data_IF_134704626332
#
_entry.id   IF_134704626332
#
_cell.length_a   1.000
_cell.length_b   1.000
_cell.length_c   1.000
_cell.angle_alpha   90.00
_cell.angle_beta   90.00
_cell.angle_gamma   90.00
#
_symmetry.space_group_name_H-M   'P 1'
#
loop_
_entity.id
_entity.type
_entity.pdbx_description
1 polymer ?
#
# COMPACT_ATOMS: atom_id res chain seq x y z
N UNK A 1 27.37 -17.65 -13.41
CA UNK A 1 28.41 -17.50 -11.58
C UNK A 1 29.84 -16.89 -12.31
N UNK A 2 30.68 -17.58 -13.38
CA UNK A 2 32.17 -17.64 -13.46
C UNK A 2 32.69 -16.22 -14.12
N UNK A 3 31.39 -16.08 -15.28
CA UNK A 3 32.35 -14.72 -15.96
C UNK A 3 31.90 -13.17 -15.10
N UNK A 4 30.82 -13.28 -14.46
CA UNK A 4 31.11 -11.73 -13.43
C UNK A 4 32.06 -11.71 -12.84
N UNK A 5 32.42 -12.80 -11.87
CA UNK A 5 33.40 -12.46 -11.43
C UNK A 5 35.04 -12.47 -12.01
N UNK A 6 34.86 -13.08 -13.28
CA UNK A 6 36.06 -12.64 -14.11
C UNK A 6 35.98 -10.91 -14.04
N UNK A 7 35.40 -10.50 -15.05
CA UNK A 7 35.04 -9.02 -15.16
C UNK A 7 35.35 -8.18 -14.20
N UNK A 8 34.52 -8.70 -12.64
CA UNK A 8 34.94 -7.69 -11.39
C UNK A 8 36.73 -8.09 -11.31
N UNK A 9 37.59 -8.99 -11.30
CA UNK A 9 38.67 -9.10 -11.18
C UNK A 9 39.33 -8.20 -12.32
N UNK A 10 39.03 -8.33 -13.64
CA UNK A 10 39.56 -7.57 -14.81
C UNK A 10 39.97 -6.39 -14.36
N UNK A 11 38.46 -5.93 -13.81
CA UNK A 11 38.13 -4.06 -13.62
C UNK A 11 39.62 -3.69 -12.28
N UNK A 12 39.11 -4.53 -11.35
CA UNK A 12 40.42 -4.22 -10.65
C UNK A 12 41.77 -4.91 -10.82
N UNK A 13 41.67 -5.45 -11.38
CA UNK A 13 43.58 -5.56 -11.83
C UNK A 13 43.63 -4.80 -12.92
N UNK A 14 42.71 -3.72 -14.04
CA UNK A 14 43.35 -2.85 -14.49
C UNK A 14 43.48 -1.34 -14.14
N UNK A 15 43.07 -1.38 -12.96
CA UNK A 15 42.87 0.22 -12.13
C UNK A 15 44.41 0.03 -10.96
N UNK A 16 44.40 -1.44 -11.00
CA UNK A 16 45.80 -1.43 -10.21
C UNK A 16 47.29 -1.51 -11.26
N UNK A 17 46.85 -1.22 -12.30
CA UNK A 17 48.40 -1.25 -12.95
C UNK A 17 48.90 -0.16 -13.64
N UNK A 18 48.22 0.60 -13.27
CA UNK A 18 48.20 2.20 -13.98
C UNK A 18 49.43 3.13 -13.17
N UNK A 19 49.98 2.85 -11.82
CA UNK A 19 50.83 3.45 -11.47
C UNK A 19 51.86 3.40 -10.71
N UNK A 20 52.71 2.23 -11.20
CA UNK A 20 53.91 1.66 -11.44
C UNK A 20 55.02 3.02 -12.00
N UNK A 21 54.82 3.86 -11.12
CA UNK A 21 56.33 5.33 -11.36
C UNK A 21 56.70 6.39 -10.42
N UNK A 22 57.93 6.38 -10.21
CA UNK A 22 58.52 7.20 -9.14
C UNK A 22 58.44 6.72 -7.22
N UNK A 23 59.35 5.96 -7.52
CA UNK A 23 60.45 5.23 -5.85
C UNK A 23 61.16 6.60 -5.75
N UNK A 24 61.06 7.51 -4.89
CA UNK A 24 61.87 8.50 -4.31
C UNK A 24 61.00 9.38 -3.24
N UNK A 25 60.88 8.90 -2.18
CA UNK A 25 60.71 9.63 -0.75
C UNK A 25 60.32 8.65 0.53
N UNK A 26 61.57 8.45 1.31
CA UNK A 26 61.10 6.89 2.13
C UNK A 26 60.20 7.62 3.61
N UNK A 27 59.91 8.86 3.42
CA UNK A 27 59.61 9.49 4.55
C UNK A 27 57.97 10.25 4.43
N UNK A 28 57.23 9.85 3.00
CA UNK A 28 55.96 10.36 2.78
C UNK A 28 55.18 8.86 2.61
N UNK A 29 54.06 8.81 3.53
CA UNK A 29 52.88 7.39 3.87
C UNK A 29 52.89 7.37 2.46
N UNK A 30 52.48 5.85 2.46
CA UNK A 30 52.05 5.43 0.50
C UNK A 30 50.73 5.63 0.75
N UNK A 31 50.41 6.01 -0.72
CA UNK A 31 48.93 6.18 -1.12
C UNK A 31 48.34 4.52 -0.74
N UNK A 32 47.02 4.77 -0.42
CA UNK A 32 45.69 3.72 0.15
C UNK A 32 45.30 3.60 -1.16
N UNK A 33 45.04 2.82 -1.80
CA UNK A 33 43.51 2.40 -2.59
C UNK A 33 42.63 1.80 -1.57
N UNK A 34 41.45 2.50 -1.76
CA UNK A 34 40.31 2.15 -1.13
C UNK A 34 40.13 1.27 -1.99
N UNK A 35 39.35 -0.08 -2.12
CA UNK A 35 38.36 -0.49 -3.13
C UNK A 35 36.79 -0.78 -2.20
N UNK A 36 35.46 0.34 -2.67
CA UNK A 36 34.27 -0.18 -1.71
C UNK A 36 33.11 -0.67 -2.47
N UNK A 37 32.52 -1.72 -1.85
CA UNK A 37 31.67 -2.89 -1.95
C UNK A 37 30.60 -2.77 -1.55
N UNK A 38 29.50 -3.32 -2.59
CA UNK A 38 28.28 -2.78 -1.35
C UNK A 38 27.69 -4.48 -1.77
N UNK A 39 27.65 -5.45 -0.69
CA UNK A 39 27.54 -6.96 -1.78
C UNK A 39 28.67 -7.22 -3.20
N UNK A 40 28.33 -7.94 -4.03
CA UNK A 40 28.77 -7.99 -4.51
C UNK A 40 29.23 -7.13 -5.69
N UNK A 41 28.32 -5.44 -5.53
CA UNK A 41 28.74 -4.68 -6.40
C UNK A 41 30.02 -4.19 -6.24
N UNK A 42 30.48 -3.44 -7.41
CA UNK A 42 32.00 -2.35 -7.15
C UNK A 42 31.07 -1.33 -6.88
N UNK A 43 31.24 -0.59 -5.87
CA UNK A 43 31.23 1.19 -5.55
C UNK A 43 32.03 2.01 -6.28
N UNK A 44 33.30 1.87 -6.13
CA UNK A 44 34.36 2.39 -6.47
C UNK A 44 35.74 2.41 -6.09
N UNK A 45 36.71 3.42 -6.53
CA UNK A 45 37.93 2.98 -5.88
C UNK A 45 38.34 4.48 -5.65
N UNK A 46 39.44 4.97 -4.36
CA UNK A 46 39.26 5.91 -3.89
C UNK A 46 41.07 6.58 -2.85
N UNK A 47 41.78 7.21 -3.16
CA UNK A 47 42.86 7.29 -3.02
C UNK A 47 43.20 7.76 -1.83
N UNK A 48 43.74 7.54 -0.63
CA UNK A 48 44.01 8.04 0.58
C UNK A 48 45.00 8.20 1.19
N UNK A 49 45.97 9.65 1.83
CA UNK A 49 47.04 9.50 2.25
C UNK A 49 46.96 10.50 3.22
N UNK A 50 48.33 10.56 4.10
CA UNK A 50 48.23 11.95 5.25
C UNK A 50 47.67 13.37 4.81
N UNK A 51 47.96 13.68 3.37
CA UNK A 51 47.65 14.81 3.12
C UNK A 51 45.94 15.13 2.59
N UNK A 52 45.61 13.58 2.38
CA UNK A 52 43.90 13.54 1.60
C UNK A 52 42.67 12.81 2.09
N UNK A 53 41.39 12.98 2.36
CA UNK A 53 40.62 12.02 2.43
C UNK A 53 39.62 11.71 1.60
N UNK A 54 39.39 10.51 1.52
CA UNK A 54 38.19 10.48 0.15
C UNK A 54 36.56 10.70 1.11
N UNK A 55 36.16 11.83 -0.21
CA UNK A 55 34.52 11.89 0.16
C UNK A 55 33.75 10.33 -0.79
N UNK A 56 33.22 9.95 0.08
CA UNK A 56 32.68 8.68 -0.64
C UNK A 56 30.41 8.68 -0.53
N UNK A 57 30.25 7.67 -0.99
CA UNK A 57 28.87 7.70 -1.81
C UNK A 57 28.19 6.71 -0.16
N UNK A 58 26.97 6.99 0.02
CA UNK A 58 26.47 6.32 1.40
C UNK A 58 25.77 5.43 0.49
N UNK A 59 25.81 3.91 0.46
CA UNK A 59 25.20 3.02 -0.55
C UNK A 59 23.56 2.52 0.33
N UNK A 60 22.59 2.63 -0.17
CA UNK A 60 21.58 2.42 0.26
C UNK A 60 20.83 1.02 0.36
N UNK A 61 19.75 0.09 0.97
CA UNK A 61 19.20 -0.98 0.97
C UNK A 61 17.86 -0.84 1.88
N UNK A 62 17.28 -1.58 0.89
CA UNK A 62 16.07 -1.69 1.66
C UNK A 62 15.80 -2.14 2.78
N UNK A 63 15.00 -1.92 3.78
CA UNK A 63 15.33 -2.18 5.13
C UNK A 63 16.46 -1.94 6.05
N UNK A 64 17.30 -1.34 6.03
CA UNK A 64 18.49 -1.33 6.25
C UNK A 64 19.08 -0.16 6.18
N UNK A 65 19.59 0.53 7.65
CA UNK A 65 20.07 2.05 7.65
C UNK A 65 21.68 1.66 7.57
N UNK A 66 22.19 2.12 6.29
CA UNK A 66 23.75 2.40 6.76
C UNK A 66 24.84 2.62 7.51
N UNK A 67 25.29 1.99 7.90
CA UNK A 67 26.13 1.84 9.57
C UNK A 67 27.75 2.35 9.03
N UNK A 68 28.07 2.63 7.99
CA UNK A 68 29.49 2.98 7.53
C UNK A 68 30.36 1.66 6.68
N UNK A 69 31.66 1.93 6.65
CA UNK A 69 32.39 1.08 5.58
C UNK A 69 33.32 0.40 6.73
N UNK A 70 32.95 -1.29 6.64
CA UNK A 70 33.70 -2.12 7.18
C UNK A 70 34.98 -2.96 6.17
N UNK A 71 35.98 -3.09 6.99
CA UNK A 71 37.34 -4.26 6.32
C UNK A 71 36.73 -5.71 6.60
N UNK A 72 35.01 -5.80 7.26
CA UNK A 72 34.49 -7.46 6.93
C UNK A 72 33.92 -7.33 6.04
N UNK A 73 33.71 -8.36 5.10
CA UNK A 73 32.71 -8.47 4.18
C UNK A 73 31.03 -9.20 4.19
N UNK A 74 31.46 -10.07 5.67
CA UNK A 74 30.36 -10.15 6.92
C UNK A 74 29.87 -9.97 7.76
N UNK A 75 30.37 -8.68 7.64
CA UNK A 75 29.51 -7.75 9.04
C UNK A 75 28.41 -8.13 9.29
N UNK A 76 28.41 -8.27 10.87
CA UNK A 76 27.26 -8.22 12.18
C UNK A 76 27.01 -7.63 12.88
N UNK A 77 25.87 -6.75 12.93
CA UNK A 77 25.49 -5.79 14.04
C UNK A 77 25.95 -6.77 15.34
N UNK A 78 26.58 -5.61 16.56
CA UNK A 78 26.65 -6.24 17.53
C UNK A 78 27.93 -7.14 17.83
N UNK A 79 28.14 -7.93 16.60
CA UNK A 79 29.39 -8.35 16.65
C UNK A 79 30.62 -8.25 16.22
N UNK A 80 30.24 -7.15 15.11
CA UNK A 80 32.19 -7.30 14.40
C UNK A 80 31.41 -5.16 14.40
N UNK A 81 31.11 -4.40 15.76
CA UNK A 81 30.50 -3.51 15.68
C UNK A 81 32.08 -2.42 15.74
N UNK A 82 33.14 -2.90 16.57
CA UNK A 82 34.22 -2.58 16.37
C UNK A 82 35.06 -2.27 14.97
N UNK A 83 34.49 -2.82 14.05
CA UNK A 83 34.98 -3.03 12.83
C UNK A 83 34.49 -1.91 11.97
N UNK A 84 33.94 -0.20 12.78
CA UNK A 84 33.68 0.49 11.78
C UNK A 84 34.23 1.07 11.63
N UNK A 85 34.73 1.59 10.52
CA UNK A 85 36.10 2.38 10.39
C UNK A 85 35.99 4.33 10.74
N UNK A 86 34.81 4.77 10.71
CA UNK A 86 34.37 6.19 10.65
C UNK A 86 32.99 6.27 11.21
N UNK A 87 32.88 7.01 12.40
CA UNK A 87 31.19 7.67 12.36
C UNK A 87 30.89 8.62 11.51
N UNK A 88 31.40 8.58 10.43
CA UNK A 88 31.11 10.07 9.28
C UNK A 88 31.32 8.99 7.87
N UNK A 89 30.07 8.24 7.58
CA UNK A 89 30.17 7.37 6.58
C UNK A 89 30.58 7.78 5.27
N UNK A 90 30.06 8.95 5.18
CA UNK A 90 30.65 9.82 3.85
C UNK A 90 32.32 10.17 3.89
N UNK A 91 32.98 10.37 4.82
CA UNK A 91 34.50 10.30 4.56
C UNK A 91 35.34 9.23 4.97
N UNK A 92 36.37 8.56 4.32
CA UNK A 92 37.68 7.39 4.45
C UNK A 92 38.63 8.46 4.66
N UNK A 93 39.47 8.41 6.17
CA UNK A 93 40.43 8.69 6.77
C UNK A 93 41.35 7.70 5.80
N UNK A 94 42.63 8.49 5.96
CA UNK A 94 44.12 7.53 5.87
C UNK A 94 44.11 6.71 7.42
N UNK A 95 44.07 7.58 8.39
CA UNK A 95 44.29 6.84 9.54
C UNK A 95 42.79 5.68 10.10
N UNK A 96 42.19 5.50 9.21
CA UNK A 96 41.30 5.09 9.46
C UNK A 96 41.68 3.52 9.09
N UNK A 97 42.00 3.73 7.82
CA UNK A 97 42.64 2.31 6.84
C UNK A 97 43.48 1.71 6.64
N UNK A 98 45.05 2.48 7.41
CA UNK A 98 46.16 2.18 7.19
C UNK A 98 46.65 1.13 7.57
N UNK A 99 45.99 0.75 8.66
CA UNK A 99 46.60 -0.64 9.63
C UNK A 99 45.92 -1.93 9.05
N UNK A 100 45.08 -1.75 7.80
CA UNK A 100 44.19 -2.83 7.60
C UNK A 100 44.93 -3.28 6.00
N UNK A 101 46.19 -2.28 5.51
CA UNK A 101 47.30 -2.78 4.27
C UNK A 101 48.13 -4.05 5.04
N UNK A 102 47.84 -5.25 4.28
CA UNK A 102 49.01 -5.78 4.38
C UNK A 102 50.30 -5.65 3.26
N UNK A 103 51.41 -5.69 4.09
CA UNK A 103 53.43 -5.73 3.48
C UNK A 103 53.28 -5.22 2.23
N UNK A 104 53.34 -5.44 1.27
CA UNK A 104 53.19 -4.23 -0.10
C UNK A 104 51.83 -4.07 -0.80
N UNK A 105 50.96 -4.43 -0.43
CA UNK A 105 49.97 -4.23 -1.16
C UNK A 105 49.66 -2.71 -0.33
N UNK A 106 49.16 -1.89 -1.42
CA UNK A 106 48.62 -0.45 -1.10
C UNK A 106 46.85 -0.67 -1.63
N UNK A 107 46.21 -1.19 -1.09
CA UNK A 107 45.10 -1.80 -1.23
C UNK A 107 44.47 -1.89 0.25
N UNK A 108 42.93 -1.73 0.00
CA UNK A 108 42.06 -2.16 1.41
C UNK A 108 40.88 -2.13 0.43
N UNK A 109 39.94 -3.30 0.73
CA UNK A 109 38.24 -3.43 0.40
C UNK A 109 37.30 -3.42 1.19
N UNK A 110 36.98 -2.22 1.35
CA UNK A 110 35.96 -1.94 2.42
C UNK A 110 34.36 -2.54 1.94
N UNK A 111 33.80 -3.21 2.67
CA UNK A 111 32.30 -3.41 2.32
C UNK A 111 31.59 -2.97 3.06
N UNK A 112 30.16 -2.10 2.63
CA UNK A 112 28.88 -1.85 2.86
C UNK A 112 28.38 -2.05 4.44
N UNK A 113 28.27 -1.75 5.99
CA UNK A 113 27.37 -2.28 6.70
C UNK A 113 26.69 -1.84 7.01
N UNK A 114 25.61 -2.68 7.41
CA UNK A 114 24.18 -2.35 7.27
C UNK A 114 23.70 -2.90 8.59
N UNK A 115 22.82 -2.73 9.25
CA UNK A 115 21.68 -2.33 10.56
C UNK A 115 20.07 -2.65 10.16
N UNK A 116 19.63 -3.58 10.11
CA UNK A 116 17.99 -3.38 10.40
C UNK A 116 17.69 -1.99 11.01
N UNK A 117 16.28 -1.52 10.17
CA UNK A 117 15.85 -0.77 10.58
C UNK A 117 14.97 -1.25 11.28
N UNK A 118 14.71 -0.62 12.49
CA UNK A 118 13.81 -1.16 13.56
C UNK A 118 12.23 -1.21 13.37
N UNK A 119 11.41 -2.08 12.73
CA UNK A 119 10.29 -2.21 12.34
C UNK A 119 9.67 -1.43 13.80
N UNK A 120 8.95 -0.86 13.66
CA UNK A 120 7.68 0.04 14.36
C UNK A 120 6.42 -0.10 14.03
N UNK A 121 5.08 0.27 14.53
CA UNK A 121 3.79 0.11 13.91
C UNK A 121 3.40 1.30 13.79
N UNK A 122 3.82 2.48 13.69
CA UNK A 122 4.00 3.92 13.46
C UNK A 122 5.11 4.86 13.92
N UNK A 123 5.55 5.39 12.49
CA UNK A 123 6.25 6.76 12.99
C UNK A 123 5.92 7.90 12.09
N UNK A 124 5.97 9.16 13.17
CA UNK A 124 5.00 10.38 12.25
C UNK A 124 6.93 11.22 12.96
N UNK A 125 6.61 11.93 11.63
CA UNK A 125 7.90 13.01 11.85
C UNK A 125 6.98 14.22 11.59
N UNK A 126 7.73 15.23 12.54
CA UNK A 126 7.19 16.63 12.68
C UNK A 126 8.28 17.78 12.47
N UNK A 127 8.33 18.57 11.65
CA UNK A 127 9.10 19.47 11.62
C UNK A 127 9.26 20.24 12.56
N UNK A 128 10.33 20.00 13.44
CA UNK A 128 10.76 21.09 14.86
C UNK A 128 11.44 22.08 14.68
N UNK A 129 10.55 23.43 14.08
CA UNK A 129 11.29 24.81 14.04
C UNK A 129 9.85 25.52 13.62
N UNK A 130 9.76 25.67 14.99
CA UNK A 130 8.37 26.62 15.47
C UNK A 130 8.23 27.60 14.56
N UNK A 131 9.13 28.58 14.46
CA UNK A 131 8.71 29.53 13.84
C UNK A 131 8.54 29.49 12.54
N UNK A 132 8.68 28.70 11.70
CA UNK A 132 8.65 28.34 10.74
C UNK A 132 7.35 27.11 10.36
N UNK A 133 7.25 25.73 11.23
CA UNK A 133 6.33 25.19 10.92
C UNK A 133 4.86 25.91 11.67
N UNK A 134 4.92 26.73 12.94
CA UNK A 134 4.33 26.78 13.94
C UNK A 134 3.69 25.50 14.81
N UNK A 135 4.69 24.73 15.15
CA UNK A 135 4.49 23.31 15.57
C UNK A 135 6.08 23.34 17.01
N UNK A 136 5.65 22.86 18.06
CA UNK A 136 6.59 22.66 19.14
C UNK A 136 6.32 21.50 19.77
N UNK A 137 6.52 21.09 20.43
CA UNK A 137 6.98 19.99 21.99
C UNK A 137 5.33 19.93 22.29
N UNK A 138 5.02 21.10 23.18
CA UNK A 138 3.91 21.33 23.85
C UNK A 138 2.85 20.78 22.81
N UNK A 139 2.58 21.19 21.27
CA UNK A 139 1.72 21.38 20.51
C UNK A 139 1.83 19.75 19.99
N UNK A 140 2.81 18.72 19.86
CA UNK A 140 3.24 17.44 19.48
C UNK A 140 2.75 16.34 20.51
N UNK A 141 2.59 17.23 22.44
CA UNK A 141 2.45 16.92 23.08
C UNK A 141 0.91 16.26 23.40
N UNK A 142 -0.26 17.15 22.83
CA UNK A 142 -1.44 17.52 22.76
C UNK A 142 -1.84 16.70 21.33
N UNK A 143 -0.77 16.71 20.53
CA UNK A 143 -1.30 15.62 19.37
C UNK A 143 -1.65 14.69 19.20
N UNK A 144 -0.14 14.17 20.26
CA UNK A 144 0.00 12.32 20.72
C UNK A 144 -1.20 12.48 21.53
N UNK A 145 -1.67 13.07 22.75
CA UNK A 145 -3.07 12.37 23.02
C UNK A 145 -3.74 12.15 22.76
N UNK A 146 -4.51 13.39 21.50
CA UNK A 146 -5.67 13.19 20.48
C UNK A 146 -5.51 11.80 20.08
N UNK A 147 -4.05 11.62 19.21
CA UNK A 147 -4.31 10.19 18.34
C UNK A 147 -3.89 9.04 19.44
N UNK A 148 -3.72 9.18 20.59
CA UNK A 148 -3.90 7.67 21.17
C UNK A 148 -5.16 7.34 21.65
N UNK A 149 -6.14 8.72 21.64
CA UNK A 149 -7.59 8.28 22.19
C UNK A 149 -8.25 7.96 20.95
N UNK A 150 -7.78 8.67 19.64
CA UNK A 150 -8.25 8.26 18.34
C UNK A 150 -8.02 6.39 18.39
N UNK A 151 -6.81 6.36 17.85
CA UNK A 151 -6.75 4.83 18.41
C UNK A 151 -7.10 3.64 19.20
N UNK A 152 -7.66 4.09 20.69
CA UNK A 152 -8.58 2.91 21.26
C UNK A 152 -9.92 3.41 20.93
N UNK A 153 -10.17 4.51 20.47
CA UNK A 153 -11.74 4.07 19.52
C UNK A 153 -11.97 3.73 18.51
N UNK A 154 -11.00 2.88 17.72
CA UNK A 154 -10.89 2.62 16.67
C UNK A 154 -10.64 0.52 16.94
N UNK A 155 -10.08 0.59 18.46
CA UNK A 155 -9.87 -0.97 19.03
C UNK A 155 -8.80 -1.11 19.09
N UNK A 156 -7.82 -0.37 18.58
CA UNK A 156 -6.27 -0.53 19.11
C UNK A 156 -5.67 -0.44 20.45
N UNK A 157 -4.53 -0.60 21.44
CA UNK A 157 -3.86 -0.61 22.13
C UNK A 157 -2.74 0.02 22.27
N UNK A 158 -2.89 1.79 22.10
CA UNK A 158 -1.39 1.82 21.33
C UNK A 158 -0.34 2.04 22.47
N UNK A 159 -0.73 1.92 24.01
CA UNK A 159 0.42 2.09 24.93
C UNK A 159 0.71 0.63 24.89
N UNK A 160 0.80 -0.03 23.99
CA UNK A 160 1.15 -1.92 24.14
C UNK A 160 1.78 -1.80 22.16
N UNK A 161 1.79 -0.40 21.45
CA UNK A 161 2.68 -0.36 20.01
C UNK A 161 3.74 0.61 20.49
N UNK A 162 4.42 0.40 19.52
CA UNK A 162 5.67 0.60 18.85
C UNK A 162 5.29 2.05 18.36
N UNK A 163 4.88 3.36 18.73
CA UNK A 163 4.29 4.57 18.26
C UNK A 163 5.55 5.42 18.56
N UNK A 164 6.21 6.19 17.87
CA UNK A 164 6.97 7.22 17.97
C UNK A 164 6.70 8.34 16.69
N UNK A 165 6.94 9.53 17.87
CA UNK A 165 6.12 10.62 17.04
C UNK A 165 7.68 11.65 17.37
N UNK A 166 8.43 11.79 16.61
CA UNK A 166 9.56 12.65 16.77
C UNK A 166 10.14 14.33 15.86
N UNK A 167 10.90 14.53 16.54
CA UNK A 167 10.80 16.07 15.70
C UNK A 167 12.06 15.83 14.99
N UNK A 168 11.96 16.76 13.25
CA UNK A 168 13.17 16.81 12.87
C UNK A 168 13.72 18.61 12.69
N UNK A 169 15.21 18.87 13.48
CA UNK A 169 15.46 20.05 13.04
C UNK A 169 16.19 20.36 11.71
N UNK A 170 16.55 21.48 11.34
CA UNK A 170 17.34 22.25 10.36
C UNK A 170 16.40 23.07 9.72
N UNK A 171 16.84 22.99 8.42
CA UNK A 171 16.30 23.70 7.45
C UNK A 171 15.67 22.67 6.63
N UNK A 172 15.02 22.61 5.39
CA UNK A 172 13.80 21.75 4.47
C UNK A 172 14.87 20.66 4.46
N UNK A 173 15.98 20.64 3.30
CA UNK A 173 16.89 19.56 2.93
C UNK A 173 17.48 19.30 4.07
N UNK A 174 18.00 19.70 5.00
CA UNK A 174 18.99 18.94 6.28
C UNK A 174 17.73 18.19 7.53
N UNK A 175 16.22 18.32 7.65
CA UNK A 175 15.12 17.57 7.99
C UNK A 175 14.18 16.12 6.76
N UNK A 176 14.66 16.51 5.89
CA UNK A 176 14.24 15.86 4.73
C UNK A 176 15.02 14.47 4.29
N UNK A 177 16.41 15.30 4.45
CA UNK A 177 17.54 14.17 4.50
C UNK A 177 17.83 13.27 5.55
N UNK A 178 17.61 13.67 7.03
CA UNK A 178 17.32 12.94 8.13
C UNK A 178 16.82 12.18 7.69
N UNK A 179 15.07 12.37 7.61
CA UNK A 179 13.89 11.48 7.57
C UNK A 179 14.41 10.51 6.43
N UNK A 180 14.69 10.66 5.16
CA UNK A 180 15.39 9.50 4.31
C UNK A 180 16.34 8.68 4.88
N UNK A 181 17.77 9.41 5.52
CA UNK A 181 18.61 8.52 6.37
C UNK A 181 17.96 7.58 7.24
N UNK A 182 16.66 7.93 8.45
CA UNK A 182 16.26 6.90 9.36
C UNK A 182 15.29 6.04 8.41
N UNK A 183 14.47 5.96 7.48
CA UNK A 183 14.30 5.27 6.61
C UNK A 183 13.22 4.29 7.38
N UNK A 184 12.25 4.43 8.22
CA UNK A 184 11.40 4.09 9.11
C UNK A 184 10.14 5.22 9.16
N UNK A 185 10.27 6.44 8.95
CA UNK A 185 8.77 7.32 8.66
C UNK A 185 8.36 7.45 8.09
N UNK A 186 6.63 7.05 8.32
CA UNK A 186 5.35 6.50 7.73
C UNK A 186 4.81 7.85 7.51
N UNK A 187 4.72 8.79 8.07
CA UNK A 187 4.09 10.14 8.11
C UNK A 187 4.57 11.32 8.23
N UNK A 188 4.76 12.35 7.44
CA UNK A 188 5.29 13.56 7.61
C UNK A 188 4.30 14.68 8.08
N UNK A 189 4.49 15.77 9.28
CA UNK A 189 3.40 16.49 9.25
C UNK A 189 4.38 17.89 9.41
N UNK A 190 3.61 19.21 8.91
CA UNK A 190 4.11 20.78 9.24
C UNK A 190 5.15 21.62 8.42
N UNK A 191 5.87 20.43 7.28
CA UNK A 191 6.26 21.16 5.91
C UNK A 191 5.31 22.03 5.15
N UNK A 192 5.81 23.25 4.07
CA UNK A 192 5.13 24.30 4.19
C UNK A 192 4.55 23.85 2.06
N UNK A 193 4.80 22.69 1.59
CA UNK A 193 3.86 22.38 0.54
C UNK A 193 4.93 21.43 -0.64
N UNK A 194 4.18 20.60 -1.64
CA UNK A 194 5.04 19.62 -2.01
C UNK A 194 6.14 20.10 -2.87
N UNK A 195 6.04 21.49 -3.24
CA UNK A 195 7.99 22.13 -4.19
C UNK A 195 8.73 21.48 -2.43
N UNK A 196 8.11 21.98 -1.60
CA UNK A 196 9.31 22.31 -0.57
C UNK A 196 9.98 20.79 -0.47
N UNK A 197 9.45 19.79 0.21
CA UNK A 197 9.45 18.41 -0.08
C UNK A 197 10.18 17.87 -1.21
N UNK A 198 10.20 18.43 -2.49
CA UNK A 198 10.37 18.09 -3.73
C UNK A 198 11.76 18.54 -4.13
N UNK A 199 12.03 19.78 -4.25
CA UNK A 199 12.91 20.75 -4.40
C UNK A 199 14.19 21.35 -3.36
N UNK A 200 13.30 21.06 -2.10
CA UNK A 200 14.21 22.01 -1.04
C UNK A 200 14.58 20.55 -0.53
N UNK A 201 13.73 19.92 -0.34
CA UNK A 201 13.87 18.10 0.86
C UNK A 201 14.48 17.02 -0.18
N UNK A 202 14.94 17.37 -1.49
CA UNK A 202 15.37 15.99 -2.47
C UNK A 202 14.27 15.24 -2.25
N UNK A 203 13.56 15.23 -1.69
CA UNK A 203 12.10 13.47 -2.07
C UNK A 203 11.53 13.78 -3.20
N UNK A 204 11.58 12.44 -3.66
CA UNK A 204 10.68 12.49 -5.16
C UNK A 204 9.19 11.31 -4.45
N UNK A 205 7.91 11.88 -5.54
CA UNK A 205 6.94 11.57 -4.72
C UNK A 205 6.59 10.21 -5.76
N UNK A 206 6.04 8.93 -5.08
CA UNK A 206 5.75 8.19 -5.67
C UNK A 206 7.15 7.13 -5.26
N UNK A 207 8.19 7.44 -4.51
CA UNK A 207 9.90 6.57 -4.26
C UNK A 207 9.48 7.18 -2.78
N UNK A 208 9.94 8.51 -2.13
CA UNK A 208 9.96 8.61 -0.74
C UNK A 208 8.58 9.11 -0.11
N UNK A 209 7.81 9.74 -0.63
CA UNK A 209 6.05 9.50 -0.39
C UNK A 209 5.26 9.70 -1.37
N UNK A 210 4.35 9.06 -0.83
CA UNK A 210 2.86 8.60 -1.54
C UNK A 210 1.68 9.80 -2.13
N UNK A 211 1.41 10.66 -1.48
CA UNK A 211 1.15 11.63 -0.85
C UNK A 211 0.98 12.83 -0.01
N UNK A 212 1.00 14.09 -0.54
CA UNK A 212 0.94 15.02 0.33
C UNK A 212 -0.25 16.00 0.00
N UNK A 213 -0.45 16.50 1.14
CA UNK A 213 -2.28 17.19 1.69
C UNK A 213 -1.95 18.56 1.78
N UNK A 214 -2.33 19.38 1.85
CA UNK A 214 -2.07 21.26 2.63
C UNK A 214 -3.43 21.54 3.61
N UNK A 215 -3.49 22.64 3.78
CA UNK A 215 -4.34 23.07 5.32
C UNK A 215 -4.61 22.52 6.05
N UNK A 216 -3.52 21.38 6.47
CA UNK A 216 -3.76 21.39 8.21
C UNK A 216 -2.72 22.26 9.08
N UNK A 217 -4.00 22.47 10.15
CA UNK A 217 -3.20 22.86 11.24
C UNK A 217 -3.34 22.31 12.31
N UNK A 218 -2.55 21.75 12.37
CA UNK A 218 -2.21 21.31 14.01
C UNK A 218 -1.30 21.46 15.19
N UNK A 219 -0.64 22.85 14.42
CA UNK A 219 -0.28 23.83 15.36
C UNK A 219 -0.39 25.50 14.78
N UNK A 220 -0.13 27.00 15.20
CA UNK A 220 -0.26 27.67 15.07
C UNK A 220 -0.43 27.92 13.19
N UNK A 221 -0.11 27.14 12.62
CA UNK A 221 0.27 27.69 11.18
C UNK A 221 -0.05 26.23 10.38
N UNK A 222 -0.72 27.22 9.01
CA UNK A 222 -1.37 26.07 8.02
C UNK A 222 -0.25 24.93 7.68
N UNK A 223 -0.06 23.83 7.01
CA UNK A 223 0.85 23.15 6.95
C UNK A 223 0.22 21.94 5.73
N UNK A 224 1.41 21.30 5.72
CA UNK A 224 1.15 19.92 4.84
C UNK A 224 1.67 18.62 5.77
N UNK A 225 0.55 17.29 5.44
CA UNK A 225 0.66 16.09 5.54
C UNK A 225 1.39 15.22 4.55
N UNK A 226 2.30 14.88 4.93
CA UNK A 226 2.53 13.51 3.77
C UNK A 226 2.86 11.90 4.18
N UNK A 227 2.20 11.13 3.80
CA UNK A 227 2.21 9.69 3.69
C UNK A 227 2.89 9.12 2.65
N UNK A 228 4.11 8.38 3.52
CA UNK A 228 5.29 7.71 2.94
C UNK A 228 5.08 6.05 2.94
N UNK A 229 4.57 5.40 3.66
CA UNK A 229 4.48 4.26 3.56
C UNK A 229 2.67 3.70 3.69
N UNK A 230 2.09 2.45 2.68
CA UNK A 230 1.04 2.33 2.72
C UNK A 230 0.48 0.95 3.65
N UNK A 231 0.39 1.20 4.50
CA UNK A 231 0.01 -0.03 5.88
C UNK A 231 -1.34 0.89 6.01
N UNK A 232 -2.33 -0.49 6.48
CA UNK A 232 -3.33 0.03 7.21
C UNK A 232 -3.18 1.04 8.24
N UNK A 233 -2.29 1.07 9.31
CA UNK A 233 -2.47 2.20 10.48
C UNK A 233 -1.36 3.10 10.24
N UNK A 234 -1.04 3.20 9.06
CA UNK A 234 -0.44 4.21 8.21
C UNK A 234 -1.73 5.34 7.99
N UNK A 235 -2.48 4.45 6.90
CA UNK A 235 -4.06 5.28 6.16
C UNK A 235 -4.71 5.75 7.06
N UNK A 236 -5.40 5.14 8.06
CA UNK A 236 -6.27 5.12 9.11
C UNK A 236 -5.51 6.45 9.58
N UNK A 237 -4.18 6.70 9.74
CA UNK A 237 -3.78 7.71 11.23
C UNK A 237 -3.80 8.92 10.29
N UNK A 238 -3.23 8.51 8.75
CA UNK A 238 -3.37 10.08 7.66
C UNK A 238 -4.61 10.62 7.39
N UNK A 239 -5.21 9.36 7.34
CA UNK A 239 -7.25 10.30 7.09
C UNK A 239 -7.41 10.85 7.93
N UNK A 240 -7.15 10.12 9.48
CA UNK A 240 -7.80 11.13 10.83
C UNK A 240 -6.66 12.64 11.00
N UNK A 241 -5.92 12.54 10.90
CA UNK A 241 -5.13 14.07 10.58
C UNK A 241 -5.73 14.72 9.55
N UNK A 242 -5.92 14.06 8.31
CA UNK A 242 -6.47 15.49 7.34
C UNK A 242 -7.43 15.60 7.93
N UNK A 243 -8.74 14.62 8.29
CA UNK A 243 -10.22 15.26 8.47
C UNK A 243 -10.30 15.97 10.14
N UNK A 244 -9.54 15.75 11.06
CA UNK A 244 -9.73 16.28 12.05
C UNK A 244 -8.52 17.76 12.00
N UNK A 245 -7.80 17.96 11.58
CA UNK A 245 -6.78 19.30 11.55
C UNK A 245 -7.01 19.77 10.07
N UNK A 246 -7.99 19.91 9.07
CA UNK A 246 -7.99 20.48 8.01
C UNK A 246 -8.69 21.91 8.53
N UNK A 247 -8.13 23.10 7.60
CA UNK A 247 -8.84 24.29 8.10
C UNK A 247 -9.85 24.73 7.10
N UNK A 248 -9.57 24.08 5.71
CA UNK A 248 -10.28 24.14 4.90
C UNK A 248 -11.92 23.53 5.27
N UNK A 249 -13.25 23.75 5.08
CA UNK A 249 -14.17 22.58 5.43
C UNK A 249 -13.68 21.14 4.28
N UNK A 250 -13.40 19.99 5.26
CA UNK A 250 -13.23 18.99 4.23
C UNK A 250 -14.69 18.91 3.53
N UNK A 251 -14.45 19.77 2.30
CA UNK A 251 -16.27 18.97 1.64
C UNK A 251 -16.20 17.48 2.25
N UNK A 252 -17.55 17.34 3.42
CA UNK A 252 -17.98 16.31 3.30
C UNK A 252 -17.76 15.29 2.12
N UNK A 253 -16.95 14.08 2.18
CA UNK A 253 -16.77 13.00 1.88
C UNK A 253 -17.89 13.10 1.75
N UNK A 254 -18.90 12.82 1.12
CA UNK A 254 -20.43 12.08 0.88
C UNK A 254 -20.28 11.54 2.26
N UNK A 255 -21.38 11.77 3.03
CA UNK A 255 -21.03 10.60 4.17
C UNK A 255 -20.39 9.58 4.77
N UNK A 256 -19.25 9.51 5.65
CA UNK A 256 -18.68 8.47 5.25
C UNK A 256 -19.67 7.22 5.49
N UNK A 257 -19.92 6.59 4.05
CA UNK A 257 -20.72 5.38 4.25
C UNK A 257 -20.30 4.75 4.94
N UNK A 258 -20.31 3.96 6.53
CA UNK A 258 -20.50 2.88 7.19
C UNK A 258 -19.54 1.87 6.66
N UNK A 259 -17.82 1.74 7.36
CA UNK A 259 -17.18 0.83 6.81
C UNK A 259 -18.56 -0.41 6.03
N UNK A 260 -18.54 -0.62 4.62
CA UNK A 260 -18.57 -1.92 4.27
C UNK A 260 -17.72 -2.96 4.82
N UNK A 261 -18.22 -3.55 5.82
CA UNK A 261 -18.65 -5.06 6.11
C UNK A 261 -19.66 -5.47 4.68
N UNK A 262 -19.28 -6.54 3.95
CA UNK A 262 -19.53 -7.14 2.69
C UNK A 262 -20.54 -5.93 2.51
N UNK A 263 -20.59 -5.22 1.32
CA UNK A 263 -21.95 -3.88 1.10
C UNK A 263 -23.41 -4.83 0.88
N UNK A 264 -23.82 -4.73 1.88
CA UNK A 264 -25.25 -5.25 1.48
C UNK A 264 -25.59 -4.87 0.12
N UNK A 265 -26.04 -6.10 -0.77
CA UNK A 265 -26.29 -5.29 -2.22
C UNK A 265 -27.80 -4.96 -1.97
N UNK A 266 -27.83 -3.69 -3.01
CA UNK A 266 -28.77 -3.08 -3.04
C UNK A 266 -30.15 -3.69 -4.06
N UNK A 267 -29.16 -4.95 -4.68
CA UNK A 267 -30.36 -5.38 -5.49
C UNK A 267 -29.77 -7.11 -5.72
N UNK A 268 -29.94 -8.01 -5.23
CA UNK A 268 -29.78 -9.67 -4.66
C UNK A 268 -30.86 -10.13 -6.23
N UNK A 269 -30.29 -10.75 -7.14
CA UNK A 269 -30.77 -11.59 -8.18
C UNK A 269 -30.21 -13.26 -8.04
N UNK A 270 -31.05 -14.14 -7.33
CA UNK A 270 -30.07 -15.42 -7.41
C UNK A 270 -30.94 -16.11 -8.47
N UNK A 271 -29.89 -17.26 -9.27
CA UNK A 271 -30.77 -18.18 -10.37
C UNK A 271 -30.25 -18.98 -10.10
N UNK A 272 -31.09 -20.20 -10.57
CA UNK A 272 -30.78 -21.60 -10.62
C UNK A 272 -29.72 -22.14 -11.46
N UNK A 273 -28.39 -22.17 -10.69
CA UNK A 273 -26.94 -22.60 -10.88
C UNK A 273 -26.69 -24.21 -11.29
N UNK A 274 -28.25 -24.45 -12.12
CA UNK A 274 -28.02 -25.93 -12.57
C UNK A 274 -28.53 -25.86 -14.43
N UNK A 275 -27.25 -25.80 -15.42
CA UNK A 275 -27.60 -25.30 -16.65
C UNK A 275 -28.33 -26.45 -17.15
N UNK A 276 -28.66 -27.51 -16.72
CA UNK A 276 -29.46 -29.20 -17.60
C UNK A 276 -30.71 -28.68 -16.87
N UNK A 277 -30.79 -27.62 -16.08
CA UNK A 277 -32.38 -27.70 -15.34
C UNK A 277 -32.61 -26.58 -15.70
N UNK A 278 -32.13 -24.92 -15.80
CA UNK A 278 -32.62 -24.11 -16.09
C UNK A 278 -32.06 -23.26 -17.38
N UNK A 279 -31.16 -23.88 -17.95
CA UNK A 279 -31.11 -22.92 -18.96
C UNK A 279 -29.54 -22.02 -18.80
N UNK A 280 -29.49 -21.52 -17.51
CA UNK A 280 -28.89 -20.51 -17.44
C UNK A 280 -27.42 -20.45 -17.27
N UNK A 281 -26.60 -20.06 -17.81
CA UNK A 281 -24.89 -20.49 -17.28
C UNK A 281 -24.32 -18.51 -16.92
N UNK A 282 -23.01 -19.30 -16.27
CA UNK A 282 -22.48 -17.65 -15.88
C UNK A 282 -22.67 -16.53 -17.17
N UNK A 283 -22.05 -17.53 -18.20
CA UNK A 283 -22.26 -16.40 -19.40
C UNK A 283 -23.83 -16.09 -19.88
N UNK A 284 -24.17 -16.31 -19.64
CA UNK A 284 -25.64 -15.62 -19.72
C UNK A 284 -26.00 -14.64 -18.51
N UNK A 285 -25.72 -14.76 -17.36
CA UNK A 285 -25.98 -14.25 -16.32
C UNK A 285 -25.12 -13.12 -16.32
N UNK A 286 -24.10 -12.89 -16.89
CA UNK A 286 -22.55 -11.82 -17.20
C UNK A 286 -23.23 -11.02 -18.29
N UNK A 287 -24.14 -11.65 -19.37
CA UNK A 287 -24.62 -10.52 -20.18
C UNK A 287 -25.80 -9.65 -19.45
N UNK A 288 -26.50 -11.06 -18.98
CA UNK A 288 -28.00 -10.23 -18.11
C UNK A 288 -27.52 -8.75 -17.09
N UNK A 289 -26.15 -9.16 -16.32
CA UNK A 289 -25.73 -7.77 -15.71
C UNK A 289 -25.26 -6.96 -16.37
N UNK A 290 -24.91 -7.32 -17.46
CA UNK A 290 -24.43 -5.62 -18.23
C UNK A 290 -25.77 -5.29 -19.13
N UNK A 291 -26.99 -6.04 -19.68
CA UNK A 291 -28.17 -5.46 -20.29
C UNK A 291 -28.87 -4.63 -18.81
N UNK A 292 -28.90 -5.36 -17.81
CA UNK A 292 -29.42 -4.85 -16.08
C UNK A 292 -28.99 -3.54 -16.07
N UNK A 293 -27.17 -2.93 -15.62
CA UNK A 293 -26.69 -1.97 -15.77
C UNK A 293 -27.42 -0.92 -16.82
N UNK A 294 -27.59 -1.53 -17.69
CA UNK A 294 -27.77 -0.16 -18.87
C UNK A 294 -29.14 0.39 -18.81
N UNK A 295 -30.30 -0.92 -18.10
CA UNK A 295 -31.53 -0.50 -18.65
C UNK A 295 -31.80 0.55 -17.14
N UNK A 296 -31.03 0.00 -15.90
CA UNK A 296 -30.90 1.13 -14.67
C UNK A 296 -30.65 2.22 -15.21
N UNK A 297 -29.61 2.83 -15.54
CA UNK A 297 -28.93 3.92 -16.21
C UNK A 297 -30.09 4.62 -17.51
N UNK A 298 -30.86 4.06 -17.93
CA UNK A 298 -31.85 4.52 -18.90
C UNK A 298 -33.12 4.99 -18.07
N UNK A 299 -33.04 4.46 -16.55
CA UNK A 299 -34.28 4.56 -16.15
C UNK A 299 -33.86 5.31 -14.53
N UNK A 300 -33.09 6.21 -15.06
CA UNK A 300 -32.41 7.23 -14.10
C UNK A 300 -31.90 6.22 -12.48
N UNK A 301 -31.40 4.80 -12.88
CA UNK A 301 -31.45 3.95 -11.44
C UNK A 301 -29.63 3.73 -11.54
N UNK A 302 -28.64 4.83 -11.12
CA UNK A 302 -27.36 4.26 -11.23
C UNK A 302 -26.77 4.00 -9.73
N UNK A 303 -26.78 2.45 -9.64
CA UNK A 303 -25.93 1.51 -8.92
C UNK A 303 -24.47 1.67 -8.98
N UNK A 304 -23.59 1.37 -8.21
CA UNK A 304 -22.15 1.15 -7.98
C UNK A 304 -21.86 -0.44 -8.32
N UNK A 305 -20.65 -0.62 -8.61
CA UNK A 305 -20.17 -1.82 -8.59
C UNK A 305 -20.58 -2.59 -7.59
N UNK A 306 -20.65 -3.28 -7.37
CA UNK A 306 -20.92 -3.69 -5.87
C UNK A 306 -22.80 -4.33 -5.68
N UNK A 307 -23.38 -3.05 -5.68
CA UNK A 307 -24.24 -3.43 -5.23
C UNK A 307 -26.03 -3.92 -6.30
N UNK A 308 -25.06 -4.42 -6.96
CA UNK A 308 -26.41 -5.43 -7.80
C UNK A 308 -25.03 -6.53 -7.70
N UNK A 309 -26.23 -8.18 -6.63
CA UNK A 309 -25.50 -9.28 -6.39
C UNK A 309 -26.32 -10.15 -7.74
N UNK A 310 -25.27 -10.82 -8.58
CA UNK A 310 -26.30 -12.21 -8.90
C UNK A 310 -25.45 -13.20 -8.55
N UNK A 311 -26.13 -14.08 -7.64
CA UNK A 311 -25.63 -15.35 -6.93
C UNK A 311 -26.65 -16.34 -7.80
N UNK A 312 -25.24 -17.99 -7.84
CA UNK A 312 -26.37 -18.95 -8.27
C UNK A 312 -26.22 -19.66 -7.29
N UNK A 313 -27.36 -20.50 -7.40
CA UNK A 313 -27.37 -21.65 -6.17
C UNK A 313 -27.45 -22.58 -6.84
N UNK A 314 -26.96 -23.85 -6.71
CA UNK A 314 -26.44 -25.07 -7.00
C UNK A 314 -27.47 -26.04 -5.98
N UNK A 315 -27.89 -27.17 -6.53
CA UNK A 315 -28.25 -28.25 -5.74
C UNK A 315 -29.66 -28.39 -6.34
N UNK A 316 -30.43 -29.22 -5.60
CA UNK A 316 -32.01 -29.66 -6.48
C UNK A 316 -32.68 -28.33 -5.74
N UNK A 317 -33.93 -28.44 -6.08
CA UNK A 317 -35.26 -27.25 -5.30
C UNK A 317 -35.22 -27.28 -4.30
N UNK A 318 -35.40 -28.02 -3.27
CA UNK A 318 -35.31 -28.46 -1.68
C UNK A 318 -34.08 -27.95 -1.16
N UNK A 319 -32.71 -27.70 -1.80
CA UNK A 319 -31.53 -27.28 -0.98
C UNK A 319 -31.36 -26.18 -1.34
N UNK A 320 -31.77 -25.55 -2.73
CA UNK A 320 -31.40 -24.39 -3.09
C UNK A 320 -32.23 -23.12 -2.71
N UNK A 321 -33.88 -23.58 -2.65
CA UNK A 321 -34.73 -22.88 -2.08
C UNK A 321 -34.47 -22.63 -0.17
N UNK A 322 -33.99 -23.52 0.26
CA UNK A 322 -33.22 -23.74 1.72
C UNK A 322 -32.00 -22.43 2.25
N UNK A 323 -31.28 -22.58 0.71
CA UNK A 323 -29.87 -21.42 1.51
C UNK A 323 -30.35 -20.49 1.10
N UNK A 324 -31.23 -19.79 -0.21
CA UNK A 324 -32.05 -18.69 -0.11
C UNK A 324 -32.76 -18.21 1.07
N UNK A 325 -33.61 -18.64 1.62
CA UNK A 325 -34.23 -18.87 2.90
C UNK A 325 -33.14 -18.54 3.94
N UNK A 326 -31.94 -18.93 3.87
CA UNK A 326 -31.33 -18.54 5.47
C UNK A 326 -30.31 -17.31 4.60
N UNK A 327 -29.94 -17.05 3.55
CA UNK A 327 -28.94 -15.94 3.11
C UNK A 327 -30.25 -14.77 3.66
N UNK A 328 -31.18 -14.56 3.54
CA UNK A 328 -32.45 -13.54 3.83
C UNK A 328 -32.08 -12.40 2.78
N UNK A 329 -31.52 -12.22 2.07
CA UNK A 329 -31.63 -11.11 1.16
C UNK A 329 -31.65 -11.10 -0.49
N UNK A 330 -32.29 -12.07 -0.91
CA UNK A 330 -32.52 -12.67 -2.25
C UNK A 330 -33.99 -11.76 -2.97
N UNK A 331 -33.91 -10.83 -4.27
CA UNK A 331 -35.03 -9.80 -4.30
C UNK A 331 -35.75 -10.23 -4.96
N UNK A 332 -35.08 -11.51 -6.35
CA UNK A 332 -35.34 -11.65 -7.55
C UNK A 332 -34.88 -13.19 -7.40
N UNK A 333 -35.57 -14.17 -7.49
CA UNK A 333 -35.38 -15.46 -8.50
C UNK A 333 -35.44 -15.40 -9.61
N UNK A 334 -34.20 -16.45 -10.62
CA UNK A 334 -34.93 -16.68 -11.78
C UNK A 334 -34.13 -18.11 -12.14
N UNK A 335 -34.77 -18.93 -13.01
CA UNK A 335 -34.90 -20.07 -13.51
C UNK A 335 -34.79 -21.20 -12.82
N UNK A 336 -35.89 -20.97 -11.46
CA UNK A 336 -36.47 -22.24 -10.87
C UNK A 336 -38.04 -21.97 -12.22
N UNK A 337 -38.68 -23.44 -10.91
CA UNK A 337 -40.12 -23.62 -12.65
C UNK A 337 -41.28 -23.17 -11.40
N UNK A 338 -42.17 -23.51 -11.77
CA UNK A 338 -43.55 -23.21 -10.98
C UNK A 338 -43.87 -23.19 -9.94
N UNK A 339 -44.57 -22.49 -9.44
CA UNK A 339 -45.42 -21.92 -7.98
C UNK A 339 -45.35 -23.32 -6.99
N UNK A 340 -46.22 -24.17 -7.98
CA UNK A 340 -46.37 -25.71 -7.43
C UNK A 340 -45.08 -26.51 -7.28
N UNK A 341 -43.89 -26.48 -7.98
CA UNK A 341 -42.47 -27.17 -7.54
C UNK A 341 -42.15 -26.21 -6.93
N UNK A 342 -41.99 -25.02 -6.10
CA UNK A 342 -41.25 -24.26 -5.23
C UNK A 342 -42.40 -24.72 -3.74
N UNK A 343 -43.72 -24.87 -3.92
CA UNK A 343 -44.44 -25.41 -3.14
C UNK A 343 -44.00 -26.91 -2.68
N UNK A 344 -44.49 -27.47 -3.78
CA UNK A 344 -44.45 -28.93 -3.59
C UNK A 344 -42.78 -29.37 -2.82
N UNK A 345 -41.58 -29.42 -3.75
CA UNK A 345 -40.15 -29.60 -3.34
C UNK A 345 -39.64 -29.01 -2.31
N UNK A 346 -39.77 -27.45 -2.08
CA UNK A 346 -39.03 -26.46 -1.37
C UNK A 346 -39.95 -26.64 0.27
N UNK A 347 -41.20 -26.31 -0.03
CA UNK A 347 -42.17 -25.34 0.84
C UNK A 347 -41.99 -24.15 0.85
N UNK A 348 -41.63 -23.78 -0.06
CA UNK A 348 -41.41 -22.53 -0.52
C UNK A 348 -42.62 -21.52 -0.93
N UNK A 349 -43.36 -20.84 -0.34
CA UNK A 349 -44.68 -20.47 0.14
C UNK A 349 -45.39 -19.08 -0.95
N UNK A 350 -45.89 -18.65 -1.67
CA UNK A 350 -46.45 -17.68 -1.71
C UNK A 350 -47.06 -16.41 -1.05
N UNK A 351 -46.59 -14.99 -0.87
CA UNK A 351 -46.94 -14.68 0.74
C UNK A 351 -46.51 -14.32 1.87
N UNK A 352 -45.75 -15.89 1.28
CA UNK A 352 -44.82 -16.44 3.42
C UNK A 352 -43.26 -15.85 2.67
N UNK A 353 -42.57 -16.87 1.29
CA UNK A 353 -41.57 -16.91 1.54
C UNK A 353 -40.99 -16.02 0.05
N UNK A 354 -42.34 -15.27 -0.73
CA UNK A 354 -41.90 -14.64 -2.10
C UNK A 354 -43.50 -14.00 -2.03
N UNK A 355 -43.69 -12.72 -3.10
CA UNK A 355 -44.48 -11.93 -3.46
C UNK A 355 -45.62 -12.93 -4.89
N UNK A 356 -44.59 -12.92 -5.23
CA UNK A 356 -45.35 -13.43 -6.96
C UNK A 356 -44.65 -14.46 -7.86
N UNK A 357 -44.94 -15.38 -8.58
CA UNK A 357 -44.08 -15.86 -9.74
C UNK A 357 -44.79 -15.98 -11.24
N UNK A 358 -44.04 -15.33 -11.84
CA UNK A 358 -44.50 -15.16 -13.09
C UNK A 358 -43.69 -16.53 -13.97
N UNK A 359 -44.51 -17.37 -14.29
CA UNK A 359 -44.19 -18.58 -15.08
C UNK A 359 -44.02 -18.31 -16.52
N UNK A 360 -43.29 -18.76 -17.44
CA UNK A 360 -43.45 -19.11 -18.77
C UNK A 360 -42.39 -17.99 -19.45
N UNK A 361 -41.32 -17.33 -18.82
CA UNK A 361 -40.40 -16.52 -19.70
C UNK A 361 -39.47 -17.38 -19.57
N UNK A 362 -39.00 -17.44 -20.72
CA UNK A 362 -38.09 -17.31 -21.90
C UNK A 362 -36.40 -17.20 -21.07
N UNK A 363 -35.78 -18.49 -20.94
CA UNK A 363 -34.00 -17.93 -20.30
C UNK A 363 -33.70 -18.93 -20.49
N UNK A 364 -31.82 -19.00 -21.24
CA UNK A 364 -31.16 -19.66 -21.77
C UNK A 364 -32.12 -21.13 -22.42
N UNK A 365 -32.48 -21.00 -23.37
CA UNK A 365 -33.26 -21.58 -23.87
C UNK A 365 -34.64 -22.90 -23.37
N UNK A 366 -34.85 -21.96 -22.09
CA UNK A 366 -36.16 -22.99 -21.59
C UNK A 366 -36.73 -21.90 -21.01
N UNK A 367 -38.05 -22.42 -20.44
CA UNK A 367 -39.27 -21.88 -19.89
C UNK A 367 -39.46 -22.22 -18.43
N UNK A 368 -38.99 -20.49 -17.93
CA UNK A 368 -38.88 -20.58 -16.37
C UNK A 368 -39.82 -19.61 -15.48
N UNK A 369 -39.44 -20.00 -14.35
CA UNK A 369 -40.23 -18.65 -13.50
C UNK A 369 -39.37 -17.73 -13.17
N UNK A 370 -39.66 -16.57 -13.13
CA UNK A 370 -39.25 -15.34 -12.60
C UNK A 370 -40.13 -15.26 -11.03
N UNK A 371 -39.44 -15.22 -10.19
CA UNK A 371 -40.05 -14.69 -8.83
C UNK A 371 -40.29 -13.62 -7.99
N UNK A 372 -40.69 -13.14 -7.86
CA UNK A 372 -40.44 -11.84 -6.73
C UNK A 372 -40.56 -12.13 -5.31
N UNK A 373 -39.48 -11.96 -4.72
CA UNK A 373 -39.39 -12.21 -2.78
C UNK A 373 -39.64 -10.79 -2.42
N UNK A 374 -38.80 -9.72 -2.68
CA UNK A 374 -38.89 -7.97 -2.02
C UNK A 374 -39.87 -7.12 -2.66
N UNK A 375 -40.42 -5.86 -2.35
CA UNK A 375 -41.21 -5.17 -2.78
C UNK A 375 -40.94 -3.73 -2.83
N UNK A 376 -39.92 -3.49 -2.94
CA UNK A 376 -38.70 -2.37 -3.28
C UNK A 376 -39.10 -2.04 -4.76
N UNK A 377 -38.97 -0.50 -4.61
CA UNK A 377 -38.98 0.49 -6.15
C UNK A 377 -37.91 -0.51 -7.27
N UNK A 378 -36.76 -0.88 -6.70
CA UNK A 378 -36.02 -1.18 -7.85
C UNK A 378 -35.96 -2.64 -8.30
N UNK A 379 -36.69 -3.13 -7.53
CA UNK A 379 -37.16 -4.99 -7.56
C UNK A 379 -38.47 -4.98 -8.31
N UNK A 380 -39.36 -3.74 -7.92
CA UNK A 380 -40.28 -3.70 -8.90
C UNK A 380 -40.27 -3.33 -10.78
N UNK A 381 -39.28 -2.29 -10.48
CA UNK A 381 -38.85 -2.29 -11.74
C UNK A 381 -38.16 -3.49 -12.87
N UNK A 382 -36.59 -3.98 -12.35
CA UNK A 382 -35.88 -4.82 -12.92
C UNK A 382 -37.18 -6.38 -12.73
N UNK A 383 -38.10 -6.62 -11.95
CA UNK A 383 -39.07 -7.65 -12.30
C UNK A 383 -40.13 -7.45 -13.08
N UNK A 384 -40.65 -6.06 -13.50
CA UNK A 384 -41.37 -5.66 -15.24
C UNK A 384 -41.03 -5.85 -15.95
N UNK A 385 -39.25 -5.35 -16.12
CA UNK A 385 -38.47 -5.22 -17.24
C UNK A 385 -38.05 -6.96 -17.79
N UNK A 386 -38.11 -7.80 -16.69
CA UNK A 386 -38.10 -9.22 -17.33
C UNK A 386 -38.69 -9.57 -17.41
N UNK A 387 -40.26 -10.01 -17.15
CA UNK A 387 -41.61 -10.32 -16.96
C UNK A 387 -42.45 -9.55 -18.37
N UNK A 388 -41.80 -8.24 -18.88
CA UNK A 388 -42.63 -7.54 -19.99
C UNK A 388 -41.81 -8.03 -21.23
N UNK A 389 -40.49 -9.11 -20.94
CA UNK A 389 -39.88 -9.18 -22.02
C UNK A 389 -38.74 -8.53 -22.29
N UNK A 390 -38.73 -7.42 -21.78
CA UNK A 390 -37.28 -6.52 -21.71
C UNK A 390 -36.02 -7.06 -21.75
N UNK A 391 -35.75 -8.38 -21.05
CA UNK A 391 -34.77 -8.50 -20.62
C UNK A 391 -34.47 -10.32 -21.44
N UNK A 392 -35.21 -9.94 -22.43
CA UNK A 392 -35.15 -11.14 -23.32
C UNK A 392 -33.90 -11.93 -23.86
N UNK A 393 -33.43 -10.55 -24.75
CA UNK A 393 -32.03 -10.93 -25.32
C UNK A 393 -31.03 -10.96 -24.59
N UNK A 394 -31.15 -10.43 -23.83
CA UNK A 394 -29.96 -10.21 -22.66
C UNK A 394 -29.99 -12.39 -22.09
N UNK A 395 -30.97 -12.66 -21.91
CA UNK A 395 -30.93 -14.34 -21.59
C UNK A 395 -31.45 -15.38 -22.26
N UNK A 396 -30.73 -14.92 -23.33
CA UNK A 396 -30.93 -15.71 -24.52
C UNK A 396 -29.67 -17.07 -24.70
N UNK A 397 -30.20 -17.75 -25.58
CA UNK A 397 -28.44 -18.86 -25.65
C UNK A 397 -27.21 -17.86 -26.05
N UNK A 398 -26.03 -18.21 -25.46
CA UNK A 398 -24.76 -17.99 -26.04
C UNK A 398 -24.34 -19.14 -26.89
N UNK A 399 -24.50 -18.62 -28.63
CA UNK A 399 -24.49 -19.41 -29.56
C UNK A 399 -22.73 -19.62 -29.47
#
# INVERSE_FOLDING_TARGET
MKKRWLAILIAIATCLAVLSGCSFVKVFEKDVQVVLRNGEEYVGTYTVNIFNNAVVPEPTKAGYKFAGWSPKEDWTEGTDSEDLLSENTGLIRYDDVKDYVAGENQSVTLYAAYTAIPKRDLVIAWYNKETTSGINQATMDEFKTALFEFLTSKGYKPDTMSIDIRGYEGDVGTSCGAIMKDGDVDIMVGWANSNNLTNTGGMTEGVDFLENIGNIKIGSKERYIARKTDTELCNLVYDWIHVTYSTVPVEPEPDPEPDPGPTEPVLVIAWYNLPETSGLTQAIMDNFLNALKTYLAENNQTLKDGEILIRGYIGDVKESCTKVREDKDVDIMMGWASSKNLADKANFVEGVDYITNTTGIEMGGKSRGCVKVTDEEIVNLVYDWIISGGAKDALAPVV
#
